data_IF_053064865978
#
_entry.id   IF_053064865978
#
_cell.length_a   1.000
_cell.length_b   1.000
_cell.length_c   1.000
_cell.angle_alpha   90.00
_cell.angle_beta   90.00
_cell.angle_gamma   90.00
#
_symmetry.space_group_name_H-M   'P 1'
#
loop_
_entity.id
_entity.type
_entity.pdbx_description
1 polymer ?
#
# COMPACT_ATOMS: atom_id res chain seq x y z
N UNK A 1 14.72 -10.99 9.69
CA UNK A 1 13.55 -11.73 9.64
C UNK A 1 12.36 -10.94 9.11
N UNK A 2 11.22 -11.29 9.01
CA UNK A 2 9.96 -11.02 8.82
C UNK A 2 9.63 -9.74 9.88
N UNK A 3 9.33 -8.23 9.31
CA UNK A 3 8.75 -7.52 10.23
C UNK A 3 7.32 -7.89 10.75
N UNK A 4 7.39 -7.43 12.03
CA UNK A 4 5.38 -7.18 12.44
C UNK A 4 4.89 -6.54 11.01
N UNK A 5 5.47 -5.28 11.26
CA UNK A 5 4.69 -5.15 9.71
C UNK A 5 4.28 -5.64 8.35
N UNK A 6 5.23 -6.28 8.41
CA UNK A 6 4.95 -7.47 7.15
C UNK A 6 3.97 -8.66 7.45
N UNK A 7 4.04 -8.79 8.41
CA UNK A 7 3.69 -10.27 9.03
C UNK A 7 1.84 -9.46 9.07
N UNK A 8 1.54 -8.47 9.58
CA UNK A 8 0.24 -7.80 9.70
C UNK A 8 -0.38 -7.35 8.45
N UNK A 9 0.63 -6.85 7.71
CA UNK A 9 -0.01 -6.44 5.78
C UNK A 9 -0.39 -8.23 5.12
N UNK A 10 0.48 -8.70 5.35
CA UNK A 10 0.35 -10.50 4.80
C UNK A 10 -1.51 -10.72 5.33
N UNK A 11 -2.05 -10.28 6.52
CA UNK A 11 -3.52 -11.22 6.93
C UNK A 11 -4.25 -9.60 6.15
N UNK A 12 -4.03 -8.39 6.16
CA UNK A 12 -4.79 -7.19 5.60
C UNK A 12 -4.88 -7.33 4.50
N UNK A 13 -4.01 -7.60 3.47
CA UNK A 13 -3.91 -7.65 1.93
C UNK A 13 -4.98 -8.80 1.65
N UNK A 14 -5.54 -9.82 2.50
CA UNK A 14 -6.08 -11.12 2.44
C UNK A 14 -7.95 -10.61 2.06
N UNK A 15 -8.04 -9.47 2.37
CA UNK A 15 -9.35 -8.91 2.19
C UNK A 15 -9.52 -8.66 0.72
N UNK A 16 -8.60 -8.00 0.23
CA UNK A 16 -8.41 -7.37 -1.15
C UNK A 16 -8.21 -8.63 -2.20
N UNK A 17 -7.61 -9.68 -1.98
CA UNK A 17 -7.78 -10.85 -2.67
C UNK A 17 -8.83 -11.74 -2.67
N UNK A 18 -9.76 -11.83 -1.43
CA UNK A 18 -10.80 -12.17 -0.99
C UNK A 18 -11.88 -11.45 -1.76
N UNK A 19 -12.39 -10.34 -1.95
CA UNK A 19 -12.97 -9.33 -2.72
C UNK A 19 -12.98 -9.92 -4.47
N UNK A 20 -11.60 -10.56 -4.93
CA UNK A 20 -11.55 -10.47 -5.93
C UNK A 20 -11.84 -12.31 -6.24
N UNK A 21 -11.44 -12.59 -5.42
CA UNK A 21 -12.01 -14.44 -5.02
C UNK A 21 -13.82 -14.28 -5.69
N UNK A 22 -14.49 -13.42 -4.45
CA UNK A 22 -15.65 -13.71 -4.84
C UNK A 22 -16.34 -12.63 -5.76
N UNK A 23 -15.97 -11.64 -6.41
CA UNK A 23 -16.15 -11.11 -8.04
C UNK A 23 -15.80 -12.61 -9.06
N UNK A 24 -14.86 -13.11 -8.69
CA UNK A 24 -15.24 -14.48 -9.68
C UNK A 24 -15.77 -15.55 -9.47
N UNK A 25 -16.29 -15.71 -8.22
CA UNK A 25 -17.48 -16.47 -7.92
C UNK A 25 -18.60 -15.81 -8.34
N UNK A 26 -19.19 -14.19 -8.16
CA UNK A 26 -20.36 -14.20 -9.00
C UNK A 26 -20.39 -13.95 -10.19
N UNK A 27 -19.27 -14.05 -10.79
CA UNK A 27 -19.54 -12.83 -12.23
C UNK A 27 -19.78 -14.29 -13.38
N UNK A 28 -21.23 -13.96 -13.66
CA UNK A 28 -22.08 -14.88 -14.54
C UNK A 28 -22.17 -14.60 -15.81
N UNK A 29 -22.79 -14.91 -16.57
CA UNK A 29 -22.65 -14.32 -18.10
C UNK A 29 -25.11 -14.25 -17.93
N UNK A 30 -25.29 -12.99 -18.01
CA UNK A 30 -24.21 -11.44 -17.66
C UNK A 30 -23.96 -11.30 -15.95
N UNK A 31 -22.87 -10.21 -15.49
CA UNK A 31 -22.18 -10.21 -14.95
C UNK A 31 -23.16 -9.54 -13.87
N UNK A 32 -23.56 -9.47 -12.85
CA UNK A 32 -24.28 -8.56 -11.86
C UNK A 32 -24.29 -7.14 -11.54
N UNK A 33 -24.44 -6.20 -11.44
CA UNK A 33 -23.80 -4.92 -11.46
C UNK A 33 -22.99 -4.56 -10.06
N UNK A 34 -23.50 -5.54 -8.95
CA UNK A 34 -22.72 -5.66 -7.72
C UNK A 34 -21.43 -5.92 -7.82
N UNK A 35 -20.26 -7.34 -9.18
CA UNK A 35 -19.57 -7.53 -9.64
C UNK A 35 -18.34 -6.14 -9.62
N UNK A 36 -19.06 -5.20 -10.33
CA UNK A 36 -17.87 -4.46 -10.22
C UNK A 36 -17.34 -3.20 -9.45
N UNK A 37 -18.40 -3.27 -8.68
CA UNK A 37 -18.00 -2.57 -6.69
C UNK A 37 -16.90 -3.72 -6.38
N UNK A 38 -16.91 -4.68 -6.20
CA UNK A 38 -16.34 -5.83 -5.59
C UNK A 38 -14.69 -5.25 -5.96
N UNK A 39 -14.55 -5.09 -7.60
CA UNK A 39 -13.18 -5.22 -8.38
C UNK A 39 -12.58 -3.46 -7.89
N UNK A 40 -13.38 -2.47 -7.41
CA UNK A 40 -13.31 -1.25 -7.20
C UNK A 40 -12.81 -1.36 -5.97
N UNK A 41 -13.51 -1.71 -4.86
CA UNK A 41 -13.41 -2.22 -3.67
C UNK A 41 -12.05 -2.76 -3.24
N UNK A 42 -11.84 -4.07 -3.88
CA UNK A 42 -10.64 -4.62 -3.62
C UNK A 42 -9.54 -3.95 -4.17
N UNK A 43 -9.45 -2.63 -5.01
CA UNK A 43 -8.36 -2.09 -5.29
C UNK A 43 -8.11 -1.25 -4.19
N UNK A 44 -8.69 -0.44 -3.57
CA UNK A 44 -9.09 0.36 -2.00
C UNK A 44 -8.70 -0.30 -1.17
N UNK A 45 -8.65 -1.34 -1.04
CA UNK A 45 -8.49 -2.24 0.42
C UNK A 45 -6.52 -2.54 0.10
N UNK A 46 -6.44 -2.61 -1.42
CA UNK A 46 -5.57 -3.00 -1.45
C UNK A 46 -3.94 -2.04 -1.12
N UNK A 47 -4.86 -0.82 -1.52
CA UNK A 47 -3.58 0.56 -1.55
C UNK A 47 -4.01 0.75 0.10
N UNK A 48 -4.59 0.64 1.03
CA UNK A 48 -5.22 0.73 2.59
C UNK A 48 -4.44 0.07 3.10
N UNK A 49 -4.19 -1.49 3.18
CA UNK A 49 -3.44 -2.54 3.37
C UNK A 49 -1.89 -2.17 3.49
N UNK A 50 -1.43 -1.43 2.19
CA UNK A 50 -0.02 -0.72 1.48
C UNK A 50 0.10 0.66 2.76
N UNK A 51 -0.71 1.03 2.85
CA UNK A 51 -0.71 2.47 3.94
C UNK A 51 -0.22 2.22 5.13
N UNK A 52 -1.21 1.64 5.64
CA UNK A 52 -0.58 1.07 7.08
C UNK A 52 0.50 -0.01 7.33
N UNK A 53 0.71 -0.70 6.29
CA UNK A 53 2.05 -1.12 6.41
C UNK A 53 3.16 -0.45 6.34
N UNK A 54 3.30 0.85 5.21
CA UNK A 54 4.38 1.65 5.17
C UNK A 54 4.13 2.40 7.12
N UNK A 55 2.87 2.88 7.52
CA UNK A 55 3.07 3.19 8.63
C UNK A 55 3.37 2.54 9.89
N UNK A 56 3.07 1.37 9.40
CA UNK A 56 3.68 0.28 10.71
C UNK A 56 5.28 -0.06 10.77
N UNK A 57 5.58 -0.01 9.23
CA UNK A 57 7.12 -0.34 9.36
C UNK A 57 8.24 0.69 9.79
N UNK A 58 7.39 2.15 8.95
CA UNK A 58 8.32 3.34 9.60
C UNK A 58 8.60 3.30 11.07
N UNK A 59 7.33 2.99 11.66
CA UNK A 59 7.35 3.33 13.18
C UNK A 59 7.59 2.16 13.97
N UNK A 60 8.49 1.09 13.27
CA UNK A 60 9.10 -0.29 13.33
C UNK A 60 10.48 0.10 13.70
N UNK A 61 10.84 0.99 12.80
CA UNK A 61 12.22 1.27 12.29
C UNK A 61 12.75 2.05 13.18
N UNK A 62 12.42 3.51 13.51
CA UNK A 62 12.15 4.74 14.32
C UNK A 62 12.54 4.27 15.37
N UNK A 63 11.47 3.08 15.78
CA UNK A 63 11.38 2.34 17.10
C UNK A 63 12.70 1.75 17.19
N UNK A 64 13.32 1.42 16.64
CA UNK A 64 14.50 0.53 16.63
C UNK A 64 15.59 1.63 16.81
N UNK A 65 15.96 2.57 15.76
CA UNK A 65 16.79 3.62 15.81
C UNK A 65 16.94 4.30 17.24
N UNK A 66 15.71 4.67 17.94
CA UNK A 66 16.03 5.72 19.32
C UNK A 66 15.71 4.50 20.16
N UNK A 67 16.18 3.18 19.95
CA UNK A 67 16.09 2.06 21.18
C UNK A 67 15.44 2.39 22.23
N UNK A 68 14.79 0.88 22.68
CA UNK A 68 13.84 -0.06 23.75
C UNK A 68 13.90 0.81 24.91
N UNK A 69 15.04 1.52 25.43
CA UNK A 69 15.22 1.65 26.98
C UNK A 69 14.41 2.91 27.63
N UNK A 70 13.87 2.42 28.64
CA UNK A 70 12.72 3.37 28.86
C UNK A 70 12.89 4.44 29.50
N UNK A 71 14.44 5.06 29.25
CA UNK A 71 15.02 6.15 29.73
C UNK A 71 14.94 7.37 28.38
N UNK A 72 13.12 7.07 27.51
CA UNK A 72 13.81 8.18 26.68
C UNK A 72 13.76 9.41 26.87
N UNK A 73 15.03 10.10 26.93
CA UNK A 73 14.90 11.54 26.99
C UNK A 73 14.22 12.25 26.45
N UNK A 74 13.68 13.90 26.24
CA UNK A 74 12.95 14.33 25.46
C UNK A 74 13.15 14.57 24.08
N UNK A 75 14.88 14.22 23.66
CA UNK A 75 14.98 13.95 22.37
C UNK A 75 14.11 12.42 21.46
N UNK A 76 14.01 11.72 22.29
CA UNK A 76 12.92 11.00 21.59
C UNK A 76 11.87 10.72 21.72
N UNK A 77 11.10 11.53 22.72
CA UNK A 77 9.57 11.62 22.78
C UNK A 77 9.25 12.75 21.70
N UNK A 78 9.97 13.86 21.33
CA UNK A 78 9.69 14.18 20.33
C UNK A 78 9.99 13.75 18.87
N UNK A 79 10.96 12.80 18.63
CA UNK A 79 11.21 12.09 17.35
C UNK A 79 9.72 11.31 17.29
N UNK A 80 9.44 10.61 18.03
CA UNK A 80 8.11 9.79 18.19
C UNK A 80 6.94 10.75 18.11
N UNK A 81 6.44 11.59 18.36
CA UNK A 81 5.56 12.67 18.16
C UNK A 81 5.97 13.31 16.82
N UNK A 82 6.92 13.57 16.41
CA UNK A 82 6.92 14.11 14.95
C UNK A 82 6.74 12.69 14.35
N UNK A 83 7.02 11.61 14.10
CA UNK A 83 6.84 11.00 13.36
C UNK A 83 5.48 10.53 13.09
N UNK A 84 4.46 10.61 14.18
CA UNK A 84 3.18 10.35 14.90
C UNK A 84 2.44 11.39 14.25
N UNK A 85 2.67 12.81 14.27
CA UNK A 85 2.29 13.78 13.64
C UNK A 85 2.09 14.02 11.76
N UNK A 86 3.37 13.30 11.75
CA UNK A 86 3.61 13.24 10.15
C UNK A 86 2.48 12.26 9.35
N UNK A 87 2.25 11.01 10.08
CA UNK A 87 1.61 9.73 9.87
C UNK A 87 0.27 9.75 9.80
N UNK A 88 -0.22 11.18 10.96
CA UNK A 88 -1.84 11.45 11.01
C UNK A 88 -2.17 12.19 9.21
N UNK A 89 -0.89 12.33 8.76
CA UNK A 89 -1.39 13.43 7.35
C UNK A 89 -0.81 12.11 5.93
N UNK A 90 -0.29 11.18 6.51
CA UNK A 90 0.34 9.99 5.30
C UNK A 90 -0.83 9.13 4.93
N UNK A 91 -2.17 10.08 4.48
CA UNK A 91 -3.18 9.44 3.32
C UNK A 91 -2.33 8.87 1.73
N UNK A 92 -2.77 7.96 1.09
CA UNK A 92 -2.05 7.52 0.21
C UNK A 92 -0.97 7.23 -0.13
N UNK A 93 0.16 5.76 -0.41
CA UNK A 93 1.33 5.89 -0.10
C UNK A 93 1.68 6.24 -1.75
N UNK A 94 2.06 7.57 -2.21
CA UNK A 94 2.59 7.56 -3.15
C UNK A 94 4.18 8.01 -3.04
N UNK A 95 5.03 7.55 -4.05
CA UNK A 95 6.31 7.41 -3.85
C UNK A 95 7.32 8.87 -3.11
N UNK A 96 6.85 9.59 -3.58
CA UNK A 96 7.25 10.79 -3.01
C UNK A 96 7.17 11.19 -1.39
N UNK A 97 5.66 10.72 -1.32
CA UNK A 97 5.45 10.54 0.33
C UNK A 97 6.27 9.60 0.96
N UNK A 98 6.24 8.68 0.72
CA UNK A 98 7.05 6.99 1.14
C UNK A 98 8.20 8.34 1.01
N UNK A 99 9.18 8.01 -0.02
CA UNK A 99 10.59 8.53 -0.01
C UNK A 99 11.16 9.25 1.01
N UNK A 100 9.98 10.32 1.23
CA UNK A 100 10.20 11.95 2.47
C UNK A 100 10.10 11.20 3.94
N UNK A 101 8.82 10.24 4.12
CA UNK A 101 8.75 9.58 5.60
C UNK A 101 10.82 8.55 5.71
N UNK A 102 10.76 8.10 4.91
CA UNK A 102 11.97 7.18 4.92
C UNK A 102 12.98 7.99 5.28
N UNK A 103 13.46 9.08 4.74
CA UNK A 103 14.46 10.10 4.08
C UNK A 103 14.50 10.42 5.49
N UNK A 104 13.38 11.53 6.07
CA UNK A 104 13.44 12.11 6.92
C UNK A 104 14.05 11.49 8.03
N UNK A 105 12.94 10.18 8.93
CA UNK A 105 13.28 9.73 10.01
C UNK A 105 14.61 8.51 10.15
N UNK A 106 14.90 8.10 8.81
CA UNK A 106 16.00 7.03 8.99
C UNK A 106 17.53 7.42 7.99
N UNK A 107 17.11 8.79 7.04
CA UNK A 107 18.24 8.95 6.36
C UNK A 107 18.48 7.67 5.09
N UNK A 108 17.11 7.21 4.71
CA UNK A 108 17.30 5.90 4.41
C UNK A 108 16.74 6.07 2.61
N UNK A 109 17.05 5.66 1.65
CA UNK A 109 16.42 6.03 0.54
C UNK A 109 16.04 4.96 0.20
N UNK A 110 14.70 4.30 0.36
CA UNK A 110 13.86 3.56 0.46
C UNK A 110 13.62 3.11 -0.89
N UNK A 111 13.88 3.62 -2.02
CA UNK A 111 13.73 3.27 -3.61
C UNK A 111 15.01 2.52 -3.83
N UNK A 112 15.87 2.44 -3.49
CA UNK A 112 16.56 1.45 -3.79
C UNK A 112 16.36 0.08 -3.14
N UNK A 113 15.63 -0.22 -2.31
CA UNK A 113 15.17 -1.37 -2.00
C UNK A 113 14.37 -2.05 -3.02
N UNK A 114 13.17 -0.93 -3.92
CA UNK A 114 12.36 -1.35 -5.04
C UNK A 114 12.61 -1.80 -6.02
N UNK A 115 14.00 -3.07 -5.94
CA UNK A 115 14.05 -3.68 -7.26
C UNK A 115 13.55 -5.34 -7.18
N UNK A 116 13.09 -5.94 -7.58
CA UNK A 116 12.53 -7.17 -7.75
C UNK A 116 12.25 -8.24 -9.43
N UNK A 117 12.26 -8.89 -9.54
CA UNK A 117 12.18 -9.03 -11.18
C UNK A 117 12.74 -8.66 -11.97
N UNK A 118 11.15 -8.10 -12.53
CA UNK A 118 11.32 -7.21 -13.73
C UNK A 118 10.72 -5.73 -13.34
N UNK A 119 10.77 -5.45 -12.43
CA UNK A 119 10.44 -4.02 -11.26
C UNK A 119 12.17 -3.77 -11.26
N UNK A 120 12.59 -2.69 -11.55
CA UNK A 120 13.13 -1.20 -11.28
C UNK A 120 12.99 -0.44 -10.65
N UNK A 121 13.90 0.87 -10.11
CA UNK A 121 12.75 1.91 -8.77
C UNK A 121 11.86 2.72 -9.93
N UNK A 122 12.27 2.93 -11.12
CA UNK A 122 11.80 3.83 -11.76
C UNK A 122 10.02 3.10 -11.94
N UNK A 123 10.47 1.68 -12.37
CA UNK A 123 9.10 1.17 -13.02
C UNK A 123 8.31 1.32 -11.61
N UNK A 124 8.71 0.83 -10.54
CA UNK A 124 8.27 0.34 -9.47
C UNK A 124 7.41 1.79 -8.59
N UNK A 125 8.30 2.92 -9.22
CA UNK A 125 7.65 4.17 -8.79
C UNK A 125 6.87 4.69 -9.18
N UNK A 126 6.54 4.39 -10.68
CA UNK A 126 5.50 4.83 -11.92
C UNK A 126 4.60 4.16 -11.61
N UNK A 127 4.51 2.70 -11.40
CA UNK A 127 3.38 1.89 -10.94
C UNK A 127 2.69 2.26 -9.63
N UNK A 128 3.49 2.32 -8.83
CA UNK A 128 2.36 3.03 -7.83
C UNK A 128 2.03 4.20 -7.70
N UNK A 129 2.47 5.59 -8.34
CA UNK A 129 1.57 6.47 -8.76
C UNK A 129 0.31 6.57 -9.46
N UNK A 130 0.47 5.35 -10.76
CA UNK A 130 -0.57 4.71 -11.06
C UNK A 130 -1.55 4.40 -10.74
N UNK A 131 -1.30 3.40 -9.67
CA UNK A 131 -2.36 2.79 -8.73
C UNK A 131 -2.97 3.82 -7.93
N UNK A 132 -1.86 4.72 -7.03
CA UNK A 132 -2.56 5.78 -5.71
C UNK A 132 -3.47 6.37 -7.07
N UNK A 133 -3.27 6.87 -8.25
CA UNK A 133 -3.82 7.67 -8.78
C UNK A 133 -5.54 7.19 -9.34
N UNK A 134 -5.06 6.02 -9.87
CA UNK A 134 -6.41 5.03 -10.21
C UNK A 134 -7.61 4.80 -8.92
N UNK A 135 -6.57 4.51 -7.59
CA UNK A 135 -7.73 4.67 -6.13
C UNK A 135 -8.48 6.40 -6.16
N UNK A 136 -7.85 7.21 -6.12
CA UNK A 136 -8.36 8.74 -6.69
C UNK A 136 -9.63 8.75 -6.86
N UNK A 137 -9.43 8.02 -8.72
CA UNK A 137 -10.36 7.97 -9.91
C UNK A 137 -11.27 7.43 -9.33
N UNK A 138 -11.21 6.37 -8.62
CA UNK A 138 -12.21 5.17 -8.28
C UNK A 138 -13.22 6.00 -7.10
N UNK A 139 -12.54 6.49 -6.04
CA UNK A 139 -12.97 7.03 -5.03
C UNK A 139 -13.97 8.28 -5.42
N UNK A 140 -13.55 9.04 -6.34
CA UNK A 140 -14.37 10.52 -6.43
C UNK A 140 -14.93 10.59 -8.05
N UNK A 141 -14.70 9.49 -8.69
CA UNK A 141 -15.24 9.87 -10.16
C UNK A 141 -15.90 8.27 -10.56
N UNK A 142 -15.84 7.13 -9.79
CA UNK A 142 -16.88 6.25 -10.18
C UNK A 142 -18.27 6.53 -10.40
N UNK A 143 -18.98 7.02 -10.98
CA UNK A 143 -19.96 6.95 -11.14
C UNK A 143 -20.59 5.52 -11.09
N UNK A 144 -22.26 5.42 -10.37
CA UNK A 144 -22.52 4.00 -10.13
C UNK A 144 -23.20 3.38 -11.18
N UNK A 145 -22.63 2.09 -11.93
CA UNK A 145 -23.47 1.47 -13.06
C UNK A 145 -24.78 1.80 -13.05
N UNK A 146 -25.22 2.10 -13.84
CA UNK A 146 -26.91 2.73 -14.21
C UNK A 146 -27.39 1.47 -15.32
N UNK A 147 -28.20 0.54 -14.97
CA UNK A 147 -28.44 -0.53 -15.67
C UNK A 147 -28.93 -0.38 -17.37
N UNK A 148 -28.22 -1.10 -17.73
CA UNK A 148 -28.02 -1.28 -19.58
C UNK A 148 -27.26 -0.18 -20.14
N UNK A 149 -26.57 0.56 -19.59
CA UNK A 149 -25.63 1.20 -19.82
C UNK A 149 -24.28 0.81 -19.66
N UNK A 150 -23.36 0.03 -21.35
CA UNK A 150 -22.11 -0.72 -21.13
C UNK A 150 -21.25 0.37 -20.55
N UNK A 151 -21.04 0.76 -19.09
CA UNK A 151 -19.74 1.71 -18.51
C UNK A 151 -18.51 0.83 -18.88
N UNK A 152 -17.36 1.57 -19.25
CA UNK A 152 -16.17 0.97 -19.15
C UNK A 152 -15.82 0.49 -17.70
N UNK A 153 -14.90 -0.47 -17.56
CA UNK A 153 -14.44 -0.60 -16.14
C UNK A 153 -13.59 -0.07 -15.77
N UNK A 154 -13.51 0.02 -14.48
CA UNK A 154 -12.70 1.38 -13.80
C UNK A 154 -11.42 0.48 -13.82
N UNK A 155 -11.68 -0.95 -13.60
CA UNK A 155 -10.08 -1.33 -13.28
C UNK A 155 -10.84 -3.17 -13.96
N UNK A 156 -9.78 -3.62 -14.84
CA UNK A 156 -10.17 -5.39 -15.12
C UNK A 156 -9.69 -5.64 -14.31
N UNK A 157 -10.42 -7.02 -14.20
CA UNK A 157 -9.89 -8.38 -13.65
C UNK A 157 -8.41 -8.56 -13.44
N UNK A 158 -8.01 -8.45 -14.63
CA UNK A 158 -6.16 -8.87 -14.72
C UNK A 158 -5.48 -8.38 -14.26
N UNK A 159 -5.84 -6.51 -14.54
CA UNK A 159 -5.42 -5.34 -13.90
C UNK A 159 -4.94 -5.29 -12.34
N UNK A 160 -6.39 -5.71 -11.97
CA UNK A 160 -6.48 -5.77 -10.46
C UNK A 160 -5.65 -6.67 -9.94
N UNK A 161 -5.48 -8.56 -10.36
CA UNK A 161 -4.32 -9.00 -9.87
C UNK A 161 -3.18 -8.71 -10.21
N UNK A 162 -3.18 -8.26 -11.09
CA UNK A 162 -1.37 -7.33 -11.73
C UNK A 162 -1.33 -6.60 -10.42
N UNK A 163 -1.88 -5.52 -9.84
CA UNK A 163 -1.97 -4.36 -8.89
C UNK A 163 -2.15 -5.17 -7.35
N UNK A 164 -2.80 -6.10 -7.14
CA UNK A 164 -2.60 -6.79 -5.72
C UNK A 164 -1.09 -7.39 -5.95
N UNK A 165 -0.69 -8.07 -6.57
CA UNK A 165 0.66 -8.75 -6.35
C UNK A 165 1.67 -7.69 -6.55
N UNK A 166 1.42 -7.04 -7.15
CA UNK A 166 2.40 -5.61 -6.94
C UNK A 166 2.71 -5.06 -5.85
N UNK A 167 1.54 -4.34 -5.13
CA UNK A 167 1.69 -4.17 -4.27
C UNK A 167 2.62 -5.14 -2.47
N UNK A 168 2.12 -6.47 -3.12
CA UNK A 168 2.69 -7.36 -2.14
C UNK A 168 4.29 -7.53 -2.39
N UNK A 169 4.75 -7.32 -3.45
CA UNK A 169 6.35 -7.51 -3.60
C UNK A 169 6.54 -6.28 -3.29
N UNK A 170 5.99 -5.51 -3.65
CA UNK A 170 6.41 -3.44 -3.31
C UNK A 170 6.63 -3.73 -1.31
N UNK A 171 5.73 -4.18 -0.44
CA UNK A 171 5.76 -4.07 0.95
C UNK A 171 7.17 -5.04 0.92
N UNK A 172 6.98 -6.55 0.66
CA UNK A 172 8.01 -7.40 1.12
C UNK A 172 9.46 -6.87 0.73
N UNK A 173 9.78 -6.50 -0.27
CA UNK A 173 10.96 -5.74 -1.14
C UNK A 173 11.24 -4.40 -0.24
N UNK A 174 10.27 -3.55 0.39
CA UNK A 174 10.32 -2.45 1.26
C UNK A 174 11.21 -3.00 2.56
N UNK A 175 10.75 -4.13 2.98
CA UNK A 175 10.36 -4.95 4.22
C UNK A 175 12.50 -5.15 3.99
N UNK A 176 12.49 -6.18 3.55
CA UNK A 176 13.79 -6.86 3.21
C UNK A 176 14.94 -5.72 2.92
N UNK A 177 14.62 -4.29 2.42
CA UNK A 177 15.31 -3.32 1.90
C UNK A 177 15.68 -2.74 3.70
N UNK A 178 14.72 -2.17 4.41
CA UNK A 178 14.72 -1.62 5.59
C UNK A 178 15.82 -2.47 6.92
N UNK A 179 15.20 -3.96 7.15
CA UNK A 179 15.74 -4.90 7.79
C UNK A 179 17.43 -5.18 7.02
N UNK A 180 17.80 -4.59 6.18
CA UNK A 180 19.38 -4.54 6.11
C UNK A 180 19.71 -3.56 6.14
N UNK A 181 19.59 -1.80 6.46
CA UNK A 181 19.94 -0.96 6.10
C UNK A 181 19.59 -0.31 7.44
N UNK A 182 19.13 -0.71 8.33
CA UNK A 182 18.51 -0.25 9.82
C UNK A 182 19.81 -1.00 10.86
#
# INVERSE_FOLDING_TARGET
MASQALQSFNHVIQDAVDLLAHFDTINSQPPPDSAEVLKRASLVMALAALETYIEDRISEAVGQVVGRDGSGGRIQEFYLDSLQNDLRYFHTPTPDRVGRLFEKYLRINVFEGWAWNNYDQVRAKKHLSAIAKKRGDIAHRSLRPVGGQASAHAVTREDLRKHIRFIQDLAAATDRYIEANL
#
